data_IF_655205466793
#
_entry.id   IF_655205466793
#
_cell.length_a   1.000
_cell.length_b   1.000
_cell.length_c   1.000
_cell.angle_alpha   90.00
_cell.angle_beta   90.00
_cell.angle_gamma   90.00
#
_symmetry.space_group_name_H-M   'P 1'
#
loop_
_entity.id
_entity.type
_entity.pdbx_description
1 polymer ?
#
# COMPACT_ATOMS: atom_id res chain seq x y z
N UNK A 1 -10.91 -1.20 -15.76
CA UNK A 1 -9.69 -2.37 -16.53
C UNK A 1 -7.72 -1.87 -16.60
N UNK A 2 -8.64 -0.70 -17.76
CA UNK A 2 -6.89 0.15 -18.03
C UNK A 2 -6.79 0.49 -16.81
N UNK A 3 -6.97 1.66 -16.04
CA UNK A 3 -6.27 2.42 -15.25
C UNK A 3 -5.19 1.02 -14.39
N UNK A 4 -5.98 0.34 -13.76
CA UNK A 4 -5.18 -0.30 -13.36
C UNK A 4 -3.64 -1.25 -13.81
N UNK A 5 -4.48 -1.83 -15.30
CA UNK A 5 -3.05 -2.01 -15.84
C UNK A 5 -1.89 -1.00 -16.33
N UNK A 6 -2.48 -0.35 -16.53
CA UNK A 6 -1.51 1.49 -17.19
C UNK A 6 -0.81 1.44 -15.67
N UNK A 7 -1.11 1.55 -14.80
CA UNK A 7 -0.15 1.39 -13.55
C UNK A 7 0.38 0.27 -13.51
N UNK A 8 0.06 -0.63 -13.53
CA UNK A 8 0.98 -1.97 -13.57
C UNK A 8 2.44 -1.53 -14.33
N UNK A 9 2.16 -1.14 -15.49
CA UNK A 9 3.33 -0.96 -16.75
C UNK A 9 3.83 0.32 -16.41
N UNK A 10 3.33 1.34 -15.81
CA UNK A 10 4.05 1.98 -15.53
C UNK A 10 5.26 2.13 -14.32
N UNK A 11 4.57 0.96 -13.16
CA UNK A 11 5.62 0.83 -12.30
C UNK A 11 6.35 0.34 -12.83
N UNK A 12 6.57 -1.25 -13.14
CA UNK A 12 7.70 -1.85 -13.92
C UNK A 12 8.56 -1.27 -14.56
N UNK A 13 8.23 -0.30 -15.29
CA UNK A 13 8.94 0.71 -15.97
C UNK A 13 9.43 2.63 -15.60
N UNK A 14 9.07 2.04 -14.04
CA UNK A 14 9.16 3.49 -13.25
C UNK A 14 8.49 4.83 -13.77
N UNK A 15 7.78 4.53 -15.07
CA UNK A 15 7.57 5.66 -15.45
C UNK A 15 6.46 6.83 -14.42
N UNK A 16 7.15 7.82 -13.34
CA UNK A 16 6.50 8.40 -12.79
C UNK A 16 5.75 9.82 -13.85
N UNK A 17 5.39 9.62 -14.91
CA UNK A 17 5.19 10.80 -15.49
C UNK A 17 3.55 10.04 -15.61
N UNK A 18 3.49 8.62 -16.32
CA UNK A 18 2.53 8.03 -16.16
C UNK A 18 1.63 8.02 -14.98
N UNK A 19 2.85 7.48 -13.51
CA UNK A 19 2.30 7.60 -12.19
C UNK A 19 1.79 8.65 -12.15
N UNK A 20 2.26 9.82 -12.14
CA UNK A 20 1.38 10.73 -11.58
C UNK A 20 -0.07 11.29 -12.15
N UNK A 21 0.04 10.91 -13.73
CA UNK A 21 -1.57 10.89 -13.80
C UNK A 21 -2.54 10.07 -13.67
N UNK A 22 -2.21 8.77 -12.99
CA UNK A 22 -3.09 8.21 -12.58
C UNK A 22 -3.51 8.19 -11.36
N UNK A 23 -3.09 8.58 -10.56
CA UNK A 23 -3.34 9.47 -9.12
C UNK A 23 -4.61 10.52 -9.29
N UNK A 24 -4.71 10.75 -9.97
CA UNK A 24 -5.88 11.87 -10.54
C UNK A 24 -7.09 11.07 -10.74
N UNK A 25 -6.54 9.85 -11.55
CA UNK A 25 -7.87 8.58 -12.05
C UNK A 25 -8.52 7.76 -10.69
N UNK A 26 -7.02 7.46 -9.77
CA UNK A 26 -7.88 6.76 -8.76
C UNK A 26 -8.76 7.80 -7.85
N UNK A 27 -8.31 8.88 -7.83
CA UNK A 27 -9.28 10.03 -6.83
C UNK A 27 -10.47 9.86 -7.06
N UNK A 28 -10.84 9.64 -8.58
CA UNK A 28 -12.06 9.16 -9.52
C UNK A 28 -12.69 7.68 -8.64
N UNK A 29 -12.48 6.91 -9.07
CA UNK A 29 -12.31 5.24 -9.34
C UNK A 29 -13.13 5.60 -7.63
N UNK A 30 -11.92 5.32 -6.47
CA UNK A 30 -11.46 5.45 -5.22
C UNK A 30 -13.18 6.05 -4.53
N UNK A 31 -13.49 7.40 -5.14
CA UNK A 31 -14.79 8.01 -4.45
C UNK A 31 -16.11 7.60 -5.37
N UNK A 32 -16.02 7.01 -6.34
CA UNK A 32 -17.35 5.87 -6.81
C UNK A 32 -17.09 4.62 -5.89
N UNK A 33 -16.69 4.17 -5.55
CA UNK A 33 -16.37 2.85 -4.81
C UNK A 33 -16.56 2.74 -3.63
N UNK A 34 -16.71 4.09 -3.14
CA UNK A 34 -17.01 4.33 -1.52
C UNK A 34 -15.73 4.16 -0.70
N UNK A 35 -14.35 4.14 -1.04
CA UNK A 35 -12.77 3.41 -0.30
C UNK A 35 -12.38 4.88 0.10
N UNK A 36 -13.11 5.48 1.88
CA UNK A 36 -12.89 6.62 1.91
C UNK A 36 -11.25 6.85 2.07
N UNK A 37 -10.38 5.70 2.56
CA UNK A 37 -9.26 5.60 2.76
C UNK A 37 -8.42 5.99 1.79
N UNK A 38 -8.43 5.30 0.60
CA UNK A 38 -8.04 5.51 -0.47
C UNK A 38 -8.13 6.73 -1.20
N UNK A 39 -9.50 7.39 -1.34
CA UNK A 39 -9.87 8.19 -1.79
C UNK A 39 -8.92 9.91 -1.15
N UNK A 40 -8.83 10.00 -0.06
CA UNK A 40 -8.30 10.72 0.60
C UNK A 40 -6.38 10.44 0.19
N UNK A 41 -5.91 9.42 0.45
CA UNK A 41 -5.03 9.31 0.03
C UNK A 41 -4.43 9.98 -1.39
N UNK A 42 -5.73 9.56 -2.30
CA UNK A 42 -5.15 9.68 -3.41
C UNK A 42 -5.36 11.00 -3.72
N UNK A 43 -6.26 11.81 -3.35
CA UNK A 43 -6.31 13.12 -3.17
C UNK A 43 -5.09 13.96 -2.18
N UNK A 44 -4.19 13.44 -1.49
CA UNK A 44 -3.22 14.57 -1.00
C UNK A 44 -1.74 14.15 -1.75
N UNK A 45 -1.83 12.87 -2.52
CA UNK A 45 -0.96 12.35 -3.29
C UNK A 45 -0.98 13.76 -4.67
N UNK A 46 -2.48 13.72 -4.88
CA UNK A 46 -2.77 14.65 -6.15
C UNK A 46 -2.58 16.10 -6.00
N UNK A 47 -2.45 16.31 -4.57
CA UNK A 47 -2.16 17.67 -4.01
C UNK A 47 -1.25 18.15 -3.85
N UNK A 48 -0.15 17.04 -3.48
CA UNK A 48 1.10 16.70 -3.59
C UNK A 48 2.30 17.42 -4.59
N UNK A 49 1.92 16.37 -5.72
CA UNK A 49 2.24 16.07 -7.02
C UNK A 49 1.82 17.06 -8.05
N UNK A 50 0.79 17.33 -8.00
CA UNK A 50 -0.19 17.75 -9.05
C UNK A 50 -0.63 19.90 -8.86
N UNK A 51 0.00 20.27 -7.76
CA UNK A 51 -0.25 21.20 -7.09
C UNK A 51 1.16 22.57 -7.12
N UNK A 52 1.20 23.33 -6.90
CA UNK A 52 2.85 24.33 -6.59
C UNK A 52 2.98 24.02 -4.89
N UNK A 53 1.55 23.20 -4.04
CA UNK A 53 1.63 22.99 -2.43
C UNK A 53 3.35 22.62 -2.49
N UNK A 54 3.87 21.32 -3.36
CA UNK A 54 5.59 20.91 -3.61
C UNK A 54 6.47 21.39 -4.61
N UNK A 55 7.67 22.10 -4.12
CA UNK A 55 8.37 22.42 -5.13
C UNK A 55 8.52 21.22 -6.17
N UNK A 56 8.95 21.22 -7.44
CA UNK A 56 9.18 20.49 -8.50
C UNK A 56 10.06 19.26 -8.18
N UNK A 57 11.41 19.49 -7.55
CA UNK A 57 11.97 18.57 -7.41
C UNK A 57 11.45 17.61 -6.15
N UNK A 58 10.75 18.31 -5.00
CA UNK A 58 10.01 17.58 -3.93
C UNK A 58 8.80 16.77 -4.21
N UNK A 59 8.49 17.01 -5.79
CA UNK A 59 7.24 16.39 -6.23
C UNK A 59 7.87 15.15 -6.60
N UNK A 60 9.12 15.42 -7.62
CA UNK A 60 9.85 14.20 -8.24
C UNK A 60 10.25 13.11 -7.14
N UNK A 61 10.73 13.71 -6.44
CA UNK A 61 11.48 12.95 -5.38
C UNK A 61 10.54 11.98 -4.49
N UNK A 62 9.22 12.91 -4.47
CA UNK A 62 7.95 11.81 -3.69
C UNK A 62 7.73 10.63 -4.98
N UNK A 63 7.46 11.13 -6.15
CA UNK A 63 7.13 10.11 -6.71
C UNK A 63 8.15 9.09 -7.07
N UNK A 64 9.24 9.41 -7.19
CA UNK A 64 10.83 8.09 -7.33
C UNK A 64 11.01 7.43 -6.24
N UNK A 65 10.60 8.17 -4.83
CA UNK A 65 11.07 6.94 -3.72
C UNK A 65 9.95 6.23 -3.80
N UNK A 66 8.33 6.49 -3.80
CA UNK A 66 7.62 5.79 -4.14
C UNK A 66 7.22 3.91 -4.69
N UNK A 67 9.07 4.41 -5.63
CA UNK A 67 9.66 2.96 -5.81
C UNK A 67 10.76 2.53 -5.80
N UNK A 68 10.88 1.33 -6.02
CA UNK A 68 12.41 0.36 -5.71
C UNK A 68 12.48 -0.41 -6.43
N UNK A 69 14.15 -0.33 -7.15
CA UNK A 69 14.58 -1.46 -8.03
C UNK A 69 15.32 -2.48 -7.34
N UNK A 70 14.91 -3.59 -6.79
CA UNK A 70 16.03 -4.08 -5.84
C UNK A 70 16.24 -4.95 -6.58
N UNK A 71 16.08 -5.33 -8.22
CA UNK A 71 17.18 -6.01 -9.47
C UNK A 71 18.05 -4.94 -10.03
N UNK A 72 17.79 -3.91 -9.74
CA UNK A 72 18.69 -3.35 -10.98
C UNK A 72 18.27 -3.50 -12.34
N UNK A 73 17.41 -4.35 -12.67
CA UNK A 73 17.25 -4.62 -13.75
C UNK A 73 16.08 -2.99 -14.50
N UNK A 74 15.64 -3.08 -16.01
CA UNK A 74 14.57 -1.75 -16.13
C UNK A 74 13.57 -2.35 -16.05
N UNK A 75 12.78 -3.49 -16.12
CA UNK A 75 11.18 -3.98 -15.70
C UNK A 75 11.41 -4.67 -14.48
N UNK A 76 11.96 -4.31 -13.35
CA UNK A 76 11.73 -4.93 -12.15
C UNK A 76 11.68 -3.75 -10.96
N UNK A 77 11.45 -2.96 -11.15
CA UNK A 77 10.69 -2.30 -10.36
C UNK A 77 9.71 -2.29 -9.99
N UNK A 78 9.24 -2.05 -8.17
CA UNK A 78 8.00 -2.76 -7.22
C UNK A 78 7.94 -1.09 -6.53
N UNK A 79 6.91 -1.50 -6.11
CA UNK A 79 6.36 -0.52 -5.21
C UNK A 79 6.98 -0.29 -3.91
N UNK A 80 7.46 0.21 -2.76
CA UNK A 80 7.75 0.77 -1.83
C UNK A 80 6.98 0.09 -0.73
N UNK A 81 6.22 0.37 -0.93
CA UNK A 81 4.76 0.13 -0.17
C UNK A 81 4.41 -1.67 0.29
N UNK A 82 4.54 -2.27 -0.78
CA UNK A 82 4.49 -3.17 -1.43
C UNK A 82 5.80 -4.31 -0.88
N UNK A 83 6.63 -3.72 -0.95
CA UNK A 83 7.96 -4.75 -0.95
C UNK A 83 8.16 -4.26 0.76
N UNK A 84 7.30 -3.40 1.87
CA UNK A 84 7.16 -3.26 2.84
C UNK A 84 6.46 -4.24 4.02
N UNK A 85 5.30 -4.37 3.31
CA UNK A 85 3.95 -5.25 3.42
C UNK A 85 4.67 -6.71 3.10
N UNK A 86 5.14 -6.94 2.18
CA UNK A 86 6.03 -8.23 1.91
C UNK A 86 7.02 -8.88 3.48
N UNK A 87 7.66 -7.68 3.55
CA UNK A 87 8.90 -7.31 4.50
C UNK A 87 7.83 -7.96 5.70
N UNK A 88 6.88 -7.29 6.20
CA UNK A 88 6.13 -7.22 7.45
C UNK A 88 5.76 -8.85 7.28
N UNK A 89 4.98 -9.19 6.33
CA UNK A 89 4.69 -11.00 6.04
C UNK A 89 6.15 -11.67 6.73
N UNK A 90 6.60 -11.44 6.04
CA UNK A 90 7.91 -12.24 6.44
C UNK A 90 8.43 -12.42 7.44
N UNK A 91 8.74 -11.37 8.52
CA UNK A 91 8.33 -11.31 10.19
C UNK A 91 7.54 -11.84 10.51
N UNK A 92 6.47 -11.52 10.34
CA UNK A 92 5.38 -12.40 11.37
C UNK A 92 5.27 -13.64 11.22
N UNK A 93 5.35 -14.30 9.84
CA UNK A 93 5.92 -15.68 9.57
C UNK A 93 6.54 -16.18 10.42
N UNK A 94 8.20 -15.86 10.55
CA UNK A 94 8.88 -16.21 11.14
C UNK A 94 9.14 -16.14 12.57
N UNK A 95 8.53 -14.85 13.69
CA UNK A 95 8.06 -14.75 14.70
C UNK A 95 7.14 -15.84 14.93
N UNK A 96 5.52 -16.52 14.30
CA UNK A 96 4.66 -17.37 14.14
C UNK A 96 5.73 -19.17 14.30
N UNK A 97 6.66 -18.91 13.46
CA UNK A 97 7.07 -20.31 13.27
C UNK A 97 8.31 -20.20 14.67
N UNK A 98 8.84 -19.25 15.36
CA UNK A 98 9.96 -19.27 16.23
C UNK A 98 9.36 -18.74 17.58
N UNK A 99 7.87 -19.06 17.70
CA UNK A 99 7.40 -19.43 19.28
C UNK A 99 7.75 -19.91 20.02
N UNK A 100 8.74 -20.07 20.53
CA UNK A 100 9.43 -20.81 21.88
C UNK A 100 9.30 -19.60 22.85
N UNK A 101 9.03 -20.35 23.76
CA UNK A 101 8.79 -19.37 25.15
C UNK A 101 9.44 -19.18 25.54
N UNK A 102 10.94 -18.68 25.35
CA UNK A 102 12.13 -18.51 25.91
C UNK A 102 12.60 -17.05 25.14
N UNK A 103 12.01 -17.05 23.76
CA UNK A 103 12.51 -15.84 23.13
C UNK A 103 11.80 -14.53 23.33
N UNK A 104 12.53 -13.79 23.33
CA UNK A 104 12.11 -12.21 23.41
C UNK A 104 11.59 -11.34 22.22
N UNK A 105 10.64 -10.84 21.94
CA UNK A 105 9.91 -10.20 20.33
C UNK A 105 11.50 -9.35 19.89
N UNK A 106 11.97 -8.34 21.12
CA UNK A 106 12.86 -7.37 20.50
C UNK A 106 14.17 -8.09 20.28
N UNK A 107 14.18 -9.47 20.98
CA UNK A 107 15.74 -10.37 20.08
C UNK A 107 15.55 -11.48 18.89
N UNK A 108 14.11 -11.85 18.95
CA UNK A 108 13.36 -12.03 17.52
C UNK A 108 13.25 -11.35 16.62
N UNK A 109 12.99 -10.43 16.78
CA UNK A 109 13.26 -8.73 15.70
C UNK A 109 14.21 -8.72 14.81
N UNK A 110 15.40 -8.56 16.30
CA UNK A 110 16.94 -8.52 15.66
C UNK A 110 17.34 -9.19 14.56
N UNK A 111 17.19 -9.89 15.57
CA UNK A 111 17.48 -11.14 14.87
C UNK A 111 17.36 -11.78 13.11
N UNK A 112 15.82 -11.69 13.08
CA UNK A 112 14.95 -12.05 11.93
C UNK A 112 15.49 -10.95 10.89
N UNK A 113 15.19 -10.01 11.31
CA UNK A 113 15.43 -8.41 10.33
C UNK A 113 16.93 -8.58 9.52
N UNK A 114 17.62 -8.89 10.52
CA UNK A 114 18.90 -8.91 9.71
C UNK A 114 19.25 -10.35 9.37
N UNK A 115 18.55 -11.36 9.52
CA UNK A 115 18.91 -12.87 8.61
C UNK A 115 17.69 -12.90 7.49
N UNK A 116 16.30 -12.16 7.33
CA UNK A 116 15.94 -12.60 6.64
C UNK A 116 16.37 -12.21 4.86
N UNK A 117 16.83 -11.34 4.73
CA UNK A 117 17.47 -11.58 3.41
C UNK A 117 18.25 -12.67 2.90
N UNK A 118 19.61 -12.67 4.05
CA UNK A 118 20.46 -14.22 3.93
C UNK A 118 19.73 -15.21 4.46
N UNK A 119 18.64 -15.65 4.78
CA UNK A 119 18.41 -16.67 5.35
C UNK A 119 17.27 -17.24 3.93
N UNK A 120 16.93 -16.25 2.77
CA UNK A 120 16.54 -16.69 1.81
C UNK A 120 17.82 -17.31 0.64
N UNK A 121 18.60 -16.65 0.48
CA UNK A 121 19.75 -16.33 -0.29
C UNK A 121 20.72 -17.99 0.16
N UNK A 122 20.41 -18.38 1.27
CA UNK A 122 20.80 -19.33 1.87
C UNK A 122 19.76 -20.83 1.61
N UNK A 123 18.59 -20.34 1.40
CA UNK A 123 17.43 -21.16 1.36
C UNK A 123 17.65 -21.97 -0.62
N UNK A 124 17.44 -21.17 -1.09
CA UNK A 124 17.73 -21.04 -2.40
C UNK A 124 18.87 -21.54 -2.76
N UNK A 125 20.02 -21.48 -1.85
CA UNK A 125 21.41 -22.36 -2.22
C UNK A 125 21.41 -23.58 -1.58
N UNK A 126 20.74 -24.14 -0.56
CA UNK A 126 20.64 -25.21 -0.40
C UNK A 126 19.37 -25.98 -1.26
N UNK A 127 18.37 -25.12 -1.44
CA UNK A 127 17.31 -26.04 -2.45
C UNK A 127 18.17 -26.39 -4.39
N UNK A 128 19.30 -25.69 -4.32
CA UNK A 128 19.50 -25.55 -5.76
C UNK A 128 20.58 -26.76 -5.07
N UNK A 129 21.21 -26.93 -4.23
CA UNK A 129 22.27 -28.26 -3.97
C UNK A 129 21.49 -29.58 -3.52
N UNK A 130 20.34 -29.50 -3.31
CA UNK A 130 20.11 -30.52 -3.09
C UNK A 130 18.95 -30.71 -4.38
N UNK A 131 18.88 -30.46 -5.09
CA UNK A 131 17.59 -30.85 -6.21
C UNK A 131 16.15 -30.32 -5.88
N UNK A 132 15.89 -29.74 -4.70
CA UNK A 132 14.82 -29.58 -4.71
C UNK A 132 14.50 -28.17 -4.97
N UNK A 133 13.69 -27.60 -5.94
CA UNK A 133 13.52 -26.53 -5.75
C UNK A 133 12.03 -26.31 -5.74
N UNK A 134 11.58 -24.94 -4.48
CA UNK A 134 10.94 -25.12 -4.01
C UNK A 134 10.15 -23.92 -4.78
N UNK A 135 9.20 -24.19 -6.33
CA UNK A 135 8.89 -23.26 -6.65
C UNK A 135 7.93 -22.46 -6.61
N UNK A 136 8.54 -21.23 -5.87
CA UNK A 136 7.75 -20.14 -5.25
C UNK A 136 8.37 -18.88 -6.08
N UNK A 137 8.61 -19.00 -7.53
CA UNK A 137 8.91 -18.17 -8.57
C UNK A 137 7.34 -18.37 -8.98
N UNK A 138 6.59 -17.18 -8.94
CA UNK A 138 5.36 -16.56 -9.76
C UNK A 138 6.03 -16.35 -10.96
N UNK A 139 6.09 -17.21 -11.87
CA UNK A 139 6.79 -16.38 -13.26
C UNK A 139 5.70 -15.76 -13.00
N UNK A 140 6.23 -14.41 -13.68
CA UNK A 140 5.09 -13.24 -14.07
C UNK A 140 4.70 -13.62 -15.41
N UNK A 141 3.44 -13.86 -15.48
CA UNK A 141 2.50 -14.03 -17.31
C UNK A 141 2.92 -12.94 -18.05
N UNK A 142 3.56 -12.88 -18.64
CA UNK A 142 3.59 -11.77 -19.86
C UNK A 142 1.75 -11.43 -19.94
N UNK A 143 1.46 -10.06 -19.56
CA UNK A 143 0.46 -9.86 -19.29
C UNK A 143 -0.46 -9.27 -20.93
N UNK A 144 0.93 -8.88 -21.30
CA UNK A 144 0.83 -7.90 -22.64
C UNK A 144 -0.02 -8.75 -23.31
N UNK A 145 0.13 -10.14 -23.96
CA UNK A 145 -0.68 -10.66 -24.68
C UNK A 145 -2.14 -10.53 -23.85
N UNK A 146 -2.62 -10.86 -22.96
CA UNK A 146 -3.50 -10.66 -22.09
C UNK A 146 -4.68 -9.70 -22.24
N UNK A 147 -3.78 -8.38 -22.20
CA UNK A 147 -3.84 -6.98 -22.53
C UNK A 147 -4.86 -6.75 -23.62
N UNK A 148 -3.86 -7.38 -25.06
CA UNK A 148 -4.18 -7.03 -25.97
C UNK A 148 -5.45 -8.16 -26.38
N UNK A 149 -5.77 -9.26 -26.24
CA UNK A 149 -6.71 -10.04 -26.46
C UNK A 149 -7.68 -10.16 -25.23
N UNK A 150 -7.64 -9.26 -24.34
CA UNK A 150 -8.99 -8.87 -23.60
C UNK A 150 -9.91 -7.97 -24.55
N UNK A 151 -8.73 -6.90 -24.79
CA UNK A 151 -9.22 -5.51 -25.28
C UNK A 151 -9.79 -6.16 -27.11
N UNK A 152 -9.21 -6.70 -27.64
CA UNK A 152 -9.95 -7.60 -28.64
C UNK A 152 -11.28 -8.45 -28.04
N UNK A 153 -11.37 -9.18 -26.94
CA UNK A 153 -13.21 -10.00 -26.78
C UNK A 153 -13.49 -8.56 -26.77
N UNK A 154 -13.24 -7.80 -25.71
CA UNK A 154 -14.11 -6.85 -25.58
C UNK A 154 -14.82 -6.16 -26.91
N UNK A 155 -14.33 -5.75 -27.60
CA UNK A 155 -14.07 -5.22 -28.78
C UNK A 155 -15.35 -6.39 -29.88
N UNK A 156 -14.55 -6.93 -30.09
CA UNK A 156 -15.81 -8.20 -30.42
C UNK A 156 -16.82 -8.53 -30.00
N UNK A 157 -16.71 -8.99 -28.92
CA UNK A 157 -17.79 -8.71 -28.35
C UNK A 157 -19.25 -8.02 -28.23
N UNK A 158 -19.13 -6.91 -28.67
CA UNK A 158 -19.56 -5.52 -28.55
C UNK A 158 -20.32 -5.20 -27.13
N UNK A 159 -18.82 -5.55 -25.97
CA UNK A 159 -19.39 -5.68 -24.43
C UNK A 159 -19.17 -3.44 -24.19
N UNK A 160 -18.40 -3.18 -25.13
CA UNK A 160 -18.00 -1.49 -24.82
C UNK A 160 -19.66 -0.74 -25.23
N UNK A 161 -19.97 -1.75 -26.34
CA UNK A 161 -21.82 -1.60 -26.51
C UNK A 161 -22.10 -1.24 -25.80
N UNK A 162 -23.22 -0.13 -25.86
CA UNK A 162 -24.77 0.07 -24.97
C UNK A 162 -24.95 -1.60 -24.51
N UNK A 163 -25.78 -1.73 -23.35
CA UNK A 163 -26.35 -2.57 -22.77
C UNK A 163 -27.32 -3.70 -23.92
N UNK A 164 -27.25 -4.70 -24.35
CA UNK A 164 -28.26 -5.77 -25.52
C UNK A 164 -29.47 -5.64 -24.65
N UNK A 165 -30.88 -5.09 -24.96
CA UNK A 165 -31.78 -5.21 -24.44
C UNK A 165 -32.19 -6.82 -24.00
N UNK A 166 -32.65 -6.60 -22.85
CA UNK A 166 -33.00 -8.65 -23.28
C UNK A 166 -32.30 -9.53 -22.63
N UNK A 167 -30.90 -9.04 -21.67
CA UNK A 167 -30.46 -9.78 -20.43
C UNK A 167 -30.95 -9.27 -19.36
N UNK A 168 -31.39 -9.40 -18.10
CA UNK A 168 -31.74 -9.46 -16.79
C UNK A 168 -30.65 -9.59 -16.03
N UNK A 169 -29.56 -9.17 -16.09
CA UNK A 169 -28.62 -9.59 -14.36
C UNK A 169 -29.44 -9.14 -13.37
N UNK A 170 -29.96 -10.01 -12.13
CA UNK A 170 -30.45 -8.61 -11.05
C UNK A 170 -29.30 -8.39 -10.78
N UNK A 171 -27.99 -8.57 -10.86
CA UNK A 171 -26.60 -7.62 -10.31
C UNK A 171 -26.51 -6.30 -10.97
N UNK A 172 -26.66 -5.01 -11.40
CA UNK A 172 -26.21 -4.47 -11.79
C UNK A 172 -25.15 -3.54 -11.80
N UNK A 173 -23.87 -3.91 -12.01
CA UNK A 173 -22.46 -2.97 -11.23
C UNK A 173 -22.91 -1.75 -11.10
N UNK A 174 -22.50 -0.60 -10.39
CA UNK A 174 -22.51 1.20 -9.85
C UNK A 174 -21.66 1.67 -11.46
N UNK A 175 -21.88 2.38 -11.71
CA UNK A 175 -21.36 3.57 -12.25
C UNK A 175 -20.23 4.02 -11.28
N UNK A 176 -19.00 3.36 -11.59
CA UNK A 176 -18.15 3.96 -10.09
C UNK A 176 -17.60 5.07 -10.74
N UNK A 177 -17.41 5.71 -12.30
CA UNK A 177 -16.96 6.68 -12.50
C UNK A 177 -17.78 7.84 -12.89
N UNK A 178 -19.17 7.69 -13.07
CA UNK A 178 -20.07 8.95 -13.24
C UNK A 178 -20.18 9.02 -11.28
N UNK A 179 -20.86 8.34 -10.98
CA UNK A 179 -20.40 8.14 -9.46
C UNK A 179 -19.28 8.72 -9.06
N UNK A 180 -18.14 8.77 -9.06
CA UNK A 180 -16.91 9.14 -8.96
C UNK A 180 -16.87 10.91 -8.94
N UNK A 181 -17.02 11.39 -10.07
CA UNK A 181 -17.35 12.68 -10.68
C UNK A 181 -18.41 13.22 -9.78
N UNK A 182 -19.55 12.84 -9.83
CA UNK A 182 -20.26 13.64 -8.70
C UNK A 182 -19.96 14.17 -7.89
N UNK A 183 -18.96 13.11 -7.00
CA UNK A 183 -18.69 13.14 -5.34
C UNK A 183 -17.41 13.49 -5.27
N UNK A 184 -16.42 13.94 -6.35
CA UNK A 184 -14.92 14.83 -6.22
C UNK A 184 -14.93 15.75 -5.68
N UNK A 185 -16.06 16.77 -6.32
CA UNK A 185 -16.37 18.35 -5.75
C UNK A 185 -16.72 18.49 -4.14
N UNK A 186 -17.43 17.31 -3.37
CA UNK A 186 -17.43 17.52 -2.30
C UNK A 186 -16.27 16.71 -1.18
N UNK A 187 -15.64 15.81 -2.10
CA UNK A 187 -14.04 15.24 -1.48
C UNK A 187 -13.10 16.19 -1.52
N UNK A 188 -13.14 17.10 -2.51
CA UNK A 188 -12.12 17.86 -2.70
C UNK A 188 -12.43 19.51 -1.66
N UNK A 189 -13.55 19.82 -1.49
CA UNK A 189 -14.03 20.66 -0.47
C UNK A 189 -13.62 20.20 0.98
N UNK A 190 -13.75 18.81 1.56
CA UNK A 190 -13.32 18.49 2.46
C UNK A 190 -12.03 18.65 2.95
N UNK A 191 -11.73 18.05 2.05
CA UNK A 191 -9.52 18.05 1.83
C UNK A 191 -9.10 18.82 1.93
N UNK A 192 -9.80 19.56 1.22
CA UNK A 192 -9.21 21.65 1.54
C UNK A 192 -9.37 22.00 2.50
N UNK A 193 -10.50 21.77 3.20
CA UNK A 193 -10.88 22.38 4.99
C UNK A 193 -10.58 21.54 6.08
N UNK A 194 -9.83 20.98 5.84
CA UNK A 194 -8.75 19.77 6.66
C UNK A 194 -7.70 20.56 6.54
N UNK A 195 -7.00 19.72 4.96
CA UNK A 195 -5.56 19.88 4.85
C UNK A 195 -4.60 21.32 4.45
N UNK A 196 -5.44 22.15 3.82
CA UNK A 196 -4.84 23.46 3.33
C UNK A 196 -5.31 24.30 4.22
N UNK A 197 -6.39 24.97 5.31
CA UNK A 197 -6.87 25.33 6.24
C UNK A 197 -6.42 24.93 7.13
N UNK A 198 -5.81 24.23 7.60
CA UNK A 198 -4.95 23.46 9.00
C UNK A 198 -6.25 23.17 10.03
N UNK A 199 -7.26 22.92 9.37
CA UNK A 199 -8.39 22.18 10.73
C UNK A 199 -7.97 20.41 10.77
N UNK A 200 -7.05 20.20 10.51
CA UNK A 200 -6.49 18.63 10.76
C UNK A 200 -6.60 18.67 12.26
N UNK A 201 -6.90 18.14 13.39
CA UNK A 201 -7.13 17.19 14.59
C UNK A 201 -7.08 16.00 14.23
N UNK A 202 -5.83 15.42 14.56
CA UNK A 202 -5.33 14.13 13.98
C UNK A 202 -6.26 13.06 14.36
N UNK A 203 -7.36 13.20 15.18
CA UNK A 203 -8.48 11.97 15.29
C UNK A 203 -9.53 12.23 14.27
N UNK A 204 -9.89 13.44 13.44
CA UNK A 204 -11.07 13.07 12.31
C UNK A 204 -11.05 12.32 11.62
N UNK A 205 -9.46 11.71 11.31
CA UNK A 205 -9.58 10.04 10.69
C UNK A 205 -10.56 8.96 11.07
N UNK A 206 -10.20 8.87 12.73
CA UNK A 206 -11.18 7.74 13.32
C UNK A 206 -12.35 7.91 13.54
N UNK A 207 -13.11 9.27 13.35
CA UNK A 207 -14.98 9.23 13.68
C UNK A 207 -15.54 9.16 12.32
N UNK A 208 -14.71 8.87 10.80
CA UNK A 208 -15.38 8.81 9.63
C UNK A 208 -16.05 7.56 10.17
N UNK A 209 -17.07 6.89 10.11
CA UNK A 209 -17.68 5.20 9.94
C UNK A 209 -17.21 4.74 8.59
N UNK A 210 -16.55 4.04 8.89
CA UNK A 210 -15.39 3.83 7.87
C UNK A 210 -14.06 3.22 7.28
N UNK A 211 -13.38 4.62 8.49
CA UNK A 211 -11.61 4.49 8.42
C UNK A 211 -11.21 3.67 9.81
N UNK A 212 -11.52 2.47 9.44
CA UNK A 212 -10.59 1.33 10.72
C UNK A 212 -8.83 1.42 10.79
N UNK A 213 -8.27 1.99 11.12
CA UNK A 213 -6.58 2.30 11.00
C UNK A 213 -5.95 2.25 9.83
N UNK A 214 -5.30 3.25 9.61
CA UNK A 214 -4.26 3.26 8.67
C UNK A 214 -2.91 2.77 9.49
N UNK A 215 -2.40 2.25 8.15
CA UNK A 215 -1.25 0.96 8.70
C UNK A 215 -0.03 1.96 9.63
N UNK A 216 -0.12 3.40 9.62
CA UNK A 216 0.30 4.52 9.83
C UNK A 216 -0.08 4.53 11.01
N UNK A 217 -1.18 4.58 11.61
CA UNK A 217 -1.44 5.01 13.04
C UNK A 217 -1.13 3.76 13.78
N UNK A 218 -0.80 2.47 12.99
CA UNK A 218 -0.36 1.47 14.30
C UNK A 218 1.06 1.73 14.42
N UNK A 219 1.92 2.60 13.64
CA UNK A 219 3.47 3.31 14.06
C UNK A 219 3.53 4.57 15.33
N UNK A 220 2.33 4.93 15.72
CA UNK A 220 2.75 6.38 16.36
C UNK A 220 2.41 5.13 17.83
N UNK A 221 1.70 3.94 18.15
CA UNK A 221 1.61 3.32 19.17
C UNK A 221 3.38 2.96 19.23
N UNK A 222 4.04 2.94 18.50
CA UNK A 222 5.46 2.25 19.05
C UNK A 222 6.55 3.33 19.52
N UNK A 223 6.09 4.73 19.62
CA UNK A 223 7.12 5.88 19.42
C UNK A 223 6.84 6.88 20.67
N UNK A 224 5.62 6.71 21.36
CA UNK A 224 5.51 7.64 22.62
C UNK A 224 5.54 6.88 23.94
N UNK A 225 5.56 5.44 24.18
CA UNK A 225 6.29 5.49 25.28
C UNK A 225 7.67 5.76 25.51
N UNK A 226 7.46 6.96 26.31
CA UNK A 226 8.86 7.41 27.30
C UNK A 226 8.52 5.99 28.64
N UNK A 227 9.86 5.79 28.92
CA UNK A 227 10.13 4.70 30.14
C UNK A 227 9.31 5.21 31.12
N UNK A 228 8.27 4.81 31.66
CA UNK A 228 7.60 5.20 33.05
C UNK A 228 8.93 5.31 33.81
N UNK A 229 9.29 6.46 34.80
CA UNK A 229 10.28 6.61 35.22
C UNK A 229 9.76 5.01 36.96
N UNK A 230 9.92 4.17 36.96
CA UNK A 230 9.43 3.60 38.28
C UNK A 230 10.08 4.32 39.74
N UNK A 231 9.30 5.31 40.07
CA UNK A 231 9.58 5.51 41.82
C UNK A 231 10.09 4.71 42.35
N UNK A 232 11.60 4.34 42.69
CA UNK A 232 11.89 3.54 43.58
C UNK A 232 11.86 3.88 45.07
N UNK A 233 10.28 3.11 45.39
CA UNK A 233 9.90 3.13 46.96
C UNK A 233 11.14 2.53 47.36
N UNK A 234 12.21 3.68 48.57
CA UNK A 234 12.88 3.00 49.14
C UNK A 234 12.05 2.69 50.61
N UNK A 235 12.00 1.59 50.53
CA UNK A 235 11.66 0.56 52.07
C UNK A 235 12.03 1.04 53.15
N UNK A 236 11.57 1.51 54.51
CA UNK A 236 11.80 1.48 55.58
C UNK A 236 12.83 0.68 56.56
N UNK A 237 14.30 0.75 55.96
CA UNK A 237 14.72 -0.27 57.03
C UNK A 237 14.86 -0.18 58.76
N UNK A 238 13.85 -0.53 58.79
CA UNK A 238 13.37 -0.54 60.32
C UNK A 238 12.07 -1.44 60.63
N UNK A 239 12.64 -2.56 60.60
CA UNK A 239 11.73 -3.98 61.89
C UNK A 239 12.32 -5.44 61.37
N UNK A 240 13.75 -5.53 62.05
CA UNK A 240 13.74 -7.14 62.13
C UNK A 240 15.14 -6.70 63.04
N UNK A 241 15.35 -6.51 64.02
CA UNK A 241 16.41 -7.43 65.22
C UNK A 241 15.64 -8.20 65.93
#
# INVERSE_FOLDING_TARGET
>A
MEVYKTLKLAIKRADIGIIHRIFARCCILFHGSSKTKYTFLSLYMTWLTGTPAAGRELQRAILANGLVNPRGAEDSWFEMDRLNEFFNLQMKTLMATRHTSSIDVATLFRTTALTASYCTDLKESIEQAFGEHTNSAHTEKDVSDDVRNLAFQIYCSGSVDKRKEGRDSPFQPPDVVSRGCALLGNGVARFSKLIVHGQWAGDDLHDSPGLNSTPIGVLDDFVTKEPEENEVEYGNVDDLI
#
